data_IF_576443709972
#
_entry.id   IF_576443709972
#
_cell.length_a   1.000
_cell.length_b   1.000
_cell.length_c   1.000
_cell.angle_alpha   90.00
_cell.angle_beta   90.00
_cell.angle_gamma   90.00
#
_symmetry.space_group_name_H-M   'P 1'
#
loop_
_entity.id
_entity.type
_entity.pdbx_description
1 polymer ?
#
# COMPACT_ATOMS: atom_id res chain seq x y z
N UNK A 1 11.31 -52.72 38.03
CA UNK A 1 11.23 -51.92 36.18
C UNK A 1 10.29 -51.69 35.71
N UNK A 2 9.08 -51.54 35.84
CA UNK A 2 8.17 -50.70 35.71
C UNK A 2 7.78 -49.29 35.56
N UNK A 3 8.50 -48.82 36.65
CA UNK A 3 8.29 -47.39 37.14
C UNK A 3 9.85 -46.53 36.05
N UNK A 4 10.68 -47.33 35.34
CA UNK A 4 11.78 -47.14 35.26
C UNK A 4 11.51 -46.67 33.42
N UNK A 5 10.65 -47.43 33.05
CA UNK A 5 9.61 -48.02 31.48
C UNK A 5 8.89 -47.13 31.34
N UNK A 6 8.01 -46.46 32.46
CA UNK A 6 6.99 -45.17 32.44
C UNK A 6 7.83 -43.77 32.19
N UNK A 7 9.02 -43.87 32.94
CA UNK A 7 9.81 -42.82 32.93
C UNK A 7 10.42 -42.46 31.84
N UNK A 8 11.05 -43.77 31.15
CA UNK A 8 11.92 -43.14 29.82
C UNK A 8 10.71 -42.99 28.71
N UNK A 9 9.22 -43.91 29.16
CA UNK A 9 8.22 -43.38 27.75
C UNK A 9 7.97 -41.54 27.93
N UNK A 10 7.99 -41.36 29.59
CA UNK A 10 7.53 -40.18 29.57
C UNK A 10 8.31 -39.27 28.79
N UNK A 11 9.81 -39.57 28.69
CA UNK A 11 11.06 -38.77 28.19
C UNK A 11 11.10 -38.40 27.09
N UNK A 12 10.82 -39.42 26.19
CA UNK A 12 10.52 -39.68 24.68
C UNK A 12 9.16 -38.90 24.16
N UNK A 13 8.20 -38.80 25.04
CA UNK A 13 7.21 -38.19 24.56
C UNK A 13 7.20 -36.48 24.80
N UNK A 14 8.01 -36.30 25.29
CA UNK A 14 8.54 -34.60 25.87
C UNK A 14 9.35 -34.36 24.78
N UNK A 15 10.61 -35.31 24.32
CA UNK A 15 11.33 -34.81 23.75
C UNK A 15 10.75 -34.79 22.10
N UNK A 16 9.64 -35.96 21.67
CA UNK A 16 9.35 -35.74 20.78
C UNK A 16 7.97 -34.73 20.18
N UNK A 17 7.87 -34.07 21.41
CA UNK A 17 6.93 -32.59 21.47
C UNK A 17 7.98 -31.69 21.49
N UNK A 18 8.51 -31.39 21.89
CA UNK A 18 10.09 -30.60 21.80
C UNK A 18 10.27 -30.51 20.18
N UNK A 19 11.08 -31.65 19.93
CA UNK A 19 11.35 -31.57 18.57
C UNK A 19 10.49 -31.49 17.03
N UNK A 20 9.35 -31.23 17.59
CA UNK A 20 8.20 -31.11 16.78
C UNK A 20 8.04 -29.33 16.57
N UNK A 21 8.65 -28.36 17.43
CA UNK A 21 8.70 -26.94 17.47
C UNK A 21 9.74 -26.32 16.45
N UNK A 22 9.61 -27.15 15.30
CA UNK A 22 10.21 -26.00 14.39
C UNK A 22 8.95 -24.88 14.43
N UNK A 23 9.76 -23.56 14.73
CA UNK A 23 8.75 -22.32 15.07
C UNK A 23 8.56 -22.07 13.75
N UNK A 24 7.92 -21.92 12.91
CA UNK A 24 8.09 -20.76 11.84
C UNK A 24 8.34 -19.54 12.30
N UNK A 25 9.69 -18.89 12.06
CA UNK A 25 9.71 -17.74 12.19
C UNK A 25 8.99 -17.20 10.88
N UNK A 26 7.70 -16.80 11.11
CA UNK A 26 7.48 -15.82 10.62
C UNK A 26 8.23 -14.44 10.56
N UNK A 27 8.93 -14.53 9.80
CA UNK A 27 9.77 -13.56 9.03
C UNK A 27 8.01 -12.27 8.52
N UNK A 28 7.82 -11.67 9.33
CA UNK A 28 6.50 -10.81 9.22
C UNK A 28 7.08 -9.61 8.13
N UNK A 29 6.98 -9.63 7.21
CA UNK A 29 7.30 -8.49 6.14
C UNK A 29 6.26 -7.56 6.17
N UNK A 30 6.90 -6.16 7.00
CA UNK A 30 5.81 -5.20 7.00
C UNK A 30 5.43 -4.64 5.73
N UNK A 31 4.72 -4.24 5.19
CA UNK A 31 3.60 -3.79 4.24
C UNK A 31 4.42 -2.22 4.25
N UNK A 32 5.36 -2.25 2.88
CA UNK A 32 5.68 -0.86 2.58
C UNK A 32 5.05 -0.09 1.56
N UNK A 33 4.83 1.54 1.52
CA UNK A 33 4.08 2.40 0.64
C UNK A 33 5.25 3.52 0.95
N UNK A 34 5.61 3.51 0.11
CA UNK A 34 6.65 4.89 -0.19
C UNK A 34 6.87 4.98 -1.79
N UNK A 35 7.20 6.43 -1.58
CA UNK A 35 7.94 6.96 -3.37
C UNK A 35 9.56 6.47 -3.16
N UNK A 36 9.96 5.78 -4.36
CA UNK A 36 11.08 5.73 -4.41
C UNK A 36 12.19 6.39 -5.07
N UNK A 37 11.50 6.74 -6.74
CA UNK A 37 12.34 7.44 -7.63
C UNK A 37 11.39 8.01 -8.86
N UNK A 38 12.17 8.89 -9.28
CA UNK A 38 11.49 9.21 -10.77
C UNK A 38 11.60 8.90 -11.91
N UNK A 39 10.91 8.73 -12.96
CA UNK A 39 11.67 8.13 -13.78
C UNK A 39 10.92 8.69 -15.21
N UNK A 40 11.04 8.13 -16.28
CA UNK A 40 10.87 8.73 -17.35
C UNK A 40 9.54 7.37 -18.02
N UNK A 41 8.22 7.62 -18.57
CA UNK A 41 7.06 7.07 -19.28
C UNK A 41 6.40 7.91 -20.36
N UNK A 42 6.19 7.50 -21.21
CA UNK A 42 5.82 8.01 -22.60
C UNK A 42 6.54 9.14 -22.65
N UNK A 43 7.52 9.78 -22.34
CA UNK A 43 7.91 11.35 -22.41
C UNK A 43 8.07 11.91 -21.61
N UNK A 44 7.09 11.42 -20.57
CA UNK A 44 6.65 12.07 -19.65
C UNK A 44 7.19 11.53 -18.10
N UNK A 45 8.21 12.99 -17.38
CA UNK A 45 8.72 12.45 -15.71
C UNK A 45 7.46 12.49 -15.09
N UNK A 46 7.38 10.77 -13.68
CA UNK A 46 6.81 10.94 -13.32
C UNK A 46 7.47 10.43 -11.97
N UNK A 47 6.42 9.72 -10.67
CA UNK A 47 6.63 9.33 -9.56
C UNK A 47 6.36 7.81 -9.88
N UNK A 48 7.77 7.03 -9.25
CA UNK A 48 7.59 5.36 -8.72
C UNK A 48 7.07 5.22 -7.31
N UNK A 49 5.99 4.56 -6.94
CA UNK A 49 5.56 3.89 -5.84
C UNK A 49 6.11 2.99 -5.76
N UNK A 50 6.29 2.54 -4.80
CA UNK A 50 6.54 1.19 -3.91
C UNK A 50 4.98 0.55 -2.99
N UNK A 51 4.51 -0.23 -3.22
CA UNK A 51 3.34 -0.77 -2.56
C UNK A 51 3.50 -2.43 -2.54
N UNK A 52 4.60 -2.91 -1.55
CA UNK A 52 4.89 -3.92 -1.65
C UNK A 52 5.73 -4.54 -0.02
N UNK A 53 6.08 -5.52 0.32
CA UNK A 53 6.81 -5.94 1.27
C UNK A 53 8.32 -5.38 0.83
N UNK A 54 9.11 -5.19 1.83
CA UNK A 54 9.94 -5.29 1.87
C UNK A 54 11.06 -6.09 1.66
N UNK A 55 12.27 -6.22 0.59
CA UNK A 55 12.74 -7.11 -0.08
C UNK A 55 14.03 -6.60 -0.73
N UNK A 56 15.15 -7.35 0.10
CA UNK A 56 16.52 -7.24 -0.17
C UNK A 56 17.05 -6.31 -1.56
N UNK A 57 16.43 -7.05 -3.18
CA UNK A 57 16.32 -6.74 -3.96
C UNK A 57 15.24 -6.37 -4.53
N UNK A 58 15.16 -4.51 -4.61
CA UNK A 58 14.28 -3.61 -5.15
C UNK A 58 13.62 -4.02 -6.30
N UNK A 59 14.22 -4.26 -7.39
CA UNK A 59 13.50 -4.85 -8.72
C UNK A 59 12.70 -6.12 -8.66
N UNK A 60 12.75 -6.68 -7.36
CA UNK A 60 11.25 -7.75 -7.50
C UNK A 60 10.44 -6.91 -6.82
N UNK A 61 10.48 -6.00 -6.73
CA UNK A 61 9.16 -5.19 -5.60
C UNK A 61 7.71 -4.52 -7.02
N UNK A 62 6.52 -4.64 -6.39
CA UNK A 62 5.60 -4.25 -7.16
C UNK A 62 5.87 -2.50 -6.70
N UNK A 63 5.86 -1.50 -8.13
CA UNK A 63 5.79 -0.83 -8.07
C UNK A 63 4.92 0.02 -9.08
N UNK A 64 4.40 1.21 -9.28
CA UNK A 64 3.14 1.79 -9.23
C UNK A 64 4.01 2.97 -9.98
N UNK A 65 3.34 3.41 -11.54
CA UNK A 65 3.43 4.14 -11.47
C UNK A 65 2.49 5.84 -11.48
N UNK A 66 2.81 6.83 -10.52
CA UNK A 66 2.35 7.81 -10.61
C UNK A 66 2.38 9.15 -10.72
N UNK A 67 1.48 10.03 -10.97
CA UNK A 67 1.50 11.02 -12.09
C UNK A 67 -0.03 12.03 -11.52
N UNK A 68 1.20 13.15 -10.32
CA UNK A 68 0.74 14.44 -10.24
C UNK A 68 0.36 15.08 -11.50
N UNK A 69 -0.62 16.05 -11.41
CA UNK A 69 -1.12 16.69 -12.06
C UNK A 69 -1.76 17.90 -11.04
N UNK A 70 -1.15 19.36 -10.72
CA UNK A 70 -1.66 20.14 -9.57
C UNK A 70 -2.24 21.04 -10.73
N UNK A 71 -2.77 21.65 -11.63
CA UNK A 71 -3.89 22.39 -12.54
C UNK A 71 -4.93 21.66 -12.04
N UNK A 72 -4.89 20.38 -12.90
CA UNK A 72 -6.18 19.09 -12.59
C UNK A 72 -6.38 19.02 -11.14
N UNK A 73 -5.08 19.31 -10.57
CA UNK A 73 -5.64 18.61 -9.31
C UNK A 73 -6.40 16.80 -9.07
N UNK A 74 -5.21 16.15 -9.62
CA UNK A 74 -5.49 14.65 -9.79
C UNK A 74 -4.37 14.01 -9.83
N UNK A 75 -4.27 13.08 -9.01
CA UNK A 75 -3.46 11.72 -9.13
C UNK A 75 -3.85 11.15 -10.10
N UNK A 76 -3.24 9.96 -10.90
CA UNK A 76 -3.30 9.15 -11.67
C UNK A 76 -2.03 8.47 -11.56
N UNK A 77 -2.93 6.91 -11.82
CA UNK A 77 -1.85 5.51 -11.86
C UNK A 77 -1.52 4.83 -13.11
N UNK A 78 -0.60 4.97 -14.01
CA UNK A 78 -0.37 4.07 -15.27
C UNK A 78 -1.16 3.29 -15.07
N UNK A 79 -1.88 2.63 -16.24
CA UNK A 79 -2.91 1.57 -16.14
C UNK A 79 -1.84 0.83 -17.48
N UNK A 80 -0.38 -0.07 -17.05
CA UNK A 80 0.28 -1.00 -18.13
C UNK A 80 -0.74 -1.87 -19.38
N UNK A 81 -1.64 -2.14 -19.07
CA UNK A 81 -2.32 -3.38 -19.30
C UNK A 81 -2.98 -2.34 -20.74
N UNK A 82 -4.11 -1.20 -20.51
CA UNK A 82 -4.52 -0.58 -21.28
C UNK A 82 -3.51 0.83 -22.08
N UNK A 83 -2.41 0.73 -21.05
CA UNK A 83 -1.33 2.13 -21.46
C UNK A 83 -2.06 3.60 -21.07
N UNK A 84 -2.96 3.24 -20.51
CA UNK A 84 -3.65 5.17 -20.27
C UNK A 84 -3.44 5.20 -18.60
N UNK A 85 -3.25 6.79 -17.99
CA UNK A 85 -3.58 7.02 -16.94
C UNK A 85 -4.91 7.10 -15.96
N UNK A 86 -5.28 6.30 -15.43
CA UNK A 86 -6.27 6.10 -14.72
C UNK A 86 -6.15 6.98 -13.59
N UNK A 87 -7.57 7.87 -13.22
CA UNK A 87 -7.65 8.97 -12.53
C UNK A 87 -8.00 7.99 -10.81
N UNK A 88 -7.28 8.14 -9.93
CA UNK A 88 -7.17 7.46 -8.53
C UNK A 88 -7.93 8.31 -7.73
N UNK A 89 -7.24 9.75 -7.62
CA UNK A 89 -7.46 10.52 -6.52
C UNK A 89 -8.04 11.75 -7.30
N UNK A 90 -9.57 12.39 -6.78
CA UNK A 90 -9.16 14.05 -7.32
C UNK A 90 -9.56 14.79 -5.75
N UNK A 91 -8.19 15.82 -6.26
CA UNK A 91 -8.42 16.61 -4.78
C UNK A 91 -9.61 18.03 -4.66
N UNK A 92 -10.11 17.98 -6.25
CA UNK A 92 -11.07 19.77 -6.03
C UNK A 92 -12.25 18.78 -4.75
N UNK A 93 -12.83 20.10 -4.29
CA UNK A 93 -14.09 19.92 -3.48
C UNK A 93 -15.14 19.93 -4.29
N UNK A 94 -14.93 18.91 -4.65
CA UNK A 94 -16.52 17.71 -5.24
C UNK A 94 -16.88 16.64 -4.49
N UNK A 95 -17.94 15.79 -4.65
CA UNK A 95 -17.94 14.89 -4.45
C UNK A 95 -17.44 13.12 -5.02
N UNK A 96 -16.06 13.32 -4.03
CA UNK A 96 -15.16 12.10 -5.11
C UNK A 96 -15.81 11.07 -4.42
N UNK A 97 -16.10 9.93 -5.79
CA UNK A 97 -16.22 8.75 -5.68
C UNK A 97 -15.45 8.53 -6.62
N UNK A 98 -14.50 6.88 -6.68
CA UNK A 98 -13.86 6.24 -8.02
C UNK A 98 -14.96 5.55 -8.33
N UNK A 99 -14.79 6.13 -9.98
CA UNK A 99 -16.11 4.92 -10.32
C UNK A 99 -15.41 3.74 -11.06
N UNK A 100 -14.29 3.44 -10.70
CA UNK A 100 -13.71 2.15 -11.03
C UNK A 100 -12.65 1.34 -9.50
N UNK A 101 -12.66 0.41 -9.35
CA UNK A 101 -11.83 -0.02 -8.87
C UNK A 101 -10.50 0.08 -8.37
N UNK A 102 -9.58 0.45 -7.35
CA UNK A 102 -8.50 1.15 -7.24
C UNK A 102 -7.90 -0.12 -7.16
N UNK A 103 -6.70 -0.98 -7.79
CA UNK A 103 -5.62 -1.27 -7.00
C UNK A 103 -4.09 -0.94 -7.17
N UNK A 104 -3.31 -1.11 -6.35
CA UNK A 104 -1.91 -0.48 -5.53
C UNK A 104 -1.19 -1.79 -5.32
N UNK A 105 0.02 -2.52 -6.02
CA UNK A 105 0.66 -3.32 -5.81
C UNK A 105 0.25 -4.98 -5.14
N UNK A 106 0.97 -4.75 -3.96
CA UNK A 106 -0.17 -6.04 -2.94
C UNK A 106 -1.38 -5.84 -2.36
N UNK A 107 -1.82 -4.51 -2.24
CA UNK A 107 -3.14 -4.35 -1.64
C UNK A 107 -4.35 -4.79 -2.54
N UNK A 108 -5.13 -5.15 -1.81
CA UNK A 108 -6.93 -5.48 -2.40
C UNK A 108 -7.43 -4.21 -3.06
N UNK A 109 -8.08 -4.67 -4.16
CA UNK A 109 -8.50 -3.05 -4.84
C UNK A 109 -9.71 -3.11 -4.08
N UNK A 110 -9.95 -1.54 -4.00
CA UNK A 110 -10.39 -0.64 -3.06
C UNK A 110 -10.81 0.46 -3.91
N UNK A 111 -12.20 0.74 -3.48
CA UNK A 111 -13.49 2.40 -3.84
C UNK A 111 -13.06 3.45 -2.87
N UNK A 112 -12.49 4.97 -3.65
CA UNK A 112 -12.34 5.77 -2.59
C UNK A 112 -13.05 6.53 -2.40
N UNK A 113 -13.57 7.13 -1.60
CA UNK A 113 -14.68 8.26 -1.07
C UNK A 113 -14.13 9.47 -0.85
N UNK A 114 -14.36 10.49 -0.40
CA UNK A 114 -14.24 11.29 0.07
C UNK A 114 -14.54 11.62 1.40
N UNK A 115 -14.15 11.90 2.23
CA UNK A 115 -14.75 12.13 3.93
C UNK A 115 -14.60 13.71 4.12
N UNK A 116 -13.62 14.22 3.63
CA UNK A 116 -13.28 15.49 3.91
C UNK A 116 -12.56 16.56 2.60
N UNK A 117 -12.03 17.75 2.88
CA UNK A 117 -11.11 18.34 2.10
C UNK A 117 -9.61 17.39 2.03
N UNK A 118 -9.64 16.97 3.14
CA UNK A 118 -7.57 16.39 3.02
C UNK A 118 -7.94 15.00 3.63
N UNK A 119 -8.98 14.02 3.28
CA UNK A 119 -9.00 12.66 3.56
C UNK A 119 -9.79 12.08 2.84
N UNK A 120 -10.10 11.09 2.37
CA UNK A 120 -10.53 9.71 1.40
C UNK A 120 -10.78 8.49 2.42
N UNK A 121 -12.07 7.62 2.23
CA UNK A 121 -11.67 6.75 2.95
C UNK A 121 -11.58 5.39 1.64
N UNK A 122 -11.06 4.50 1.90
CA UNK A 122 -10.82 3.39 1.26
C UNK A 122 -11.99 2.31 1.77
N UNK A 123 -13.20 1.75 0.40
CA UNK A 123 -14.13 0.28 0.98
C UNK A 123 -14.01 -0.51 0.27
N UNK A 124 -14.06 -1.47 0.30
CA UNK A 124 -13.89 -2.74 -0.59
C UNK A 124 -15.35 -2.52 -1.46
N UNK A 125 -14.81 -2.95 -2.50
CA UNK A 125 -15.05 -2.73 -4.05
C UNK A 125 -16.58 -4.12 -4.38
N UNK A 126 -16.72 -4.90 -3.54
CA UNK A 126 -17.41 -6.15 -3.20
C UNK A 126 -18.49 -5.56 -2.31
N UNK A 127 -19.74 -6.34 -3.16
CA UNK A 127 -21.06 -5.97 -3.16
C UNK A 127 -21.57 -5.94 -1.49
N UNK A 128 -21.05 -6.61 -0.20
CA UNK A 128 -21.10 -6.58 0.80
C UNK A 128 -20.38 -5.43 1.86
N UNK A 129 -19.50 -4.74 0.44
CA UNK A 129 -18.45 -3.64 1.65
C UNK A 129 -17.30 -4.01 2.40
N UNK A 130 -17.21 -5.31 2.43
CA UNK A 130 -16.71 -6.01 3.32
C UNK A 130 -15.07 -6.74 2.63
N UNK A 131 -14.12 -6.80 3.32
CA UNK A 131 -12.74 -7.69 2.76
C UNK A 131 -13.50 -8.78 3.25
N UNK A 132 -12.68 -10.24 3.00
CA UNK A 132 -12.70 -11.52 3.65
C UNK A 132 -11.45 -11.45 4.82
N UNK A 133 -11.24 -12.12 5.16
CA UNK A 133 -10.29 -12.48 6.09
C UNK A 133 -8.79 -12.28 5.74
N UNK A 134 -7.85 -11.87 6.46
CA UNK A 134 -6.62 -11.76 5.57
C UNK A 134 -6.27 -11.22 4.66
N UNK A 135 -6.66 -10.20 4.99
CA UNK A 135 -6.48 -9.27 3.34
C UNK A 135 -5.67 -7.52 3.44
N UNK A 136 -4.70 -7.53 2.47
CA UNK A 136 -3.87 -6.20 2.81
C UNK A 136 -4.82 -4.81 1.87
N UNK A 137 -5.25 -4.22 3.01
CA UNK A 137 -6.39 -3.11 2.26
C UNK A 137 -5.99 -1.75 3.37
N UNK A 138 -5.64 -1.05 1.99
CA UNK A 138 -5.91 0.50 2.31
C UNK A 138 -6.90 0.88 2.94
N UNK A 139 -7.31 1.75 3.81
CA UNK A 139 -8.08 2.39 4.83
C UNK A 139 -8.06 3.77 4.33
N UNK A 140 -7.41 4.69 4.43
CA UNK A 140 -7.91 5.78 4.48
C UNK A 140 -6.76 6.62 3.29
N UNK A 141 -6.97 7.70 2.68
CA UNK A 141 -5.34 8.53 1.81
C UNK A 141 -5.88 9.87 2.69
N UNK A 142 -4.96 10.51 3.46
CA UNK A 142 -4.85 11.65 4.18
C UNK A 142 -4.18 12.96 3.63
N UNK A 143 -4.34 13.47 2.60
CA UNK A 143 -3.63 15.16 2.44
C UNK A 143 -2.64 16.08 2.97
N UNK A 144 -1.58 15.79 3.46
CA UNK A 144 -0.67 16.20 4.04
C UNK A 144 -0.37 17.69 3.48
N UNK A 145 -0.43 17.63 2.36
CA UNK A 145 0.51 18.82 1.78
C UNK A 145 0.31 18.65 0.25
N UNK A 146 -0.79 20.00 -0.51
CA UNK A 146 -1.01 20.23 -1.50
C UNK A 146 -0.50 21.59 -1.98
N UNK A 147 0.46 21.91 -3.14
CA UNK A 147 1.32 22.91 -3.41
C UNK A 147 1.16 22.67 -5.08
N UNK A 148 1.44 23.77 -5.74
CA UNK A 148 1.88 23.64 -7.39
C UNK A 148 2.81 22.37 -7.83
N UNK A 149 3.94 22.28 -6.75
CA UNK A 149 5.15 21.49 -7.05
C UNK A 149 4.72 20.37 -6.75
N UNK A 150 4.22 20.34 -5.15
CA UNK A 150 4.25 18.38 -4.86
C UNK A 150 3.03 18.21 -4.33
N UNK A 151 2.69 17.21 -3.95
CA UNK A 151 1.78 16.82 -3.39
C UNK A 151 2.37 15.49 -2.13
N UNK A 152 2.13 16.18 -0.89
CA UNK A 152 2.27 15.15 0.20
C UNK A 152 1.39 13.94 0.75
N UNK A 153 1.29 12.78 0.23
CA UNK A 153 -0.01 11.83 1.24
C UNK A 153 0.62 10.73 1.60
N UNK A 154 -0.29 10.97 2.69
CA UNK A 154 -0.33 9.37 3.71
C UNK A 154 -1.32 8.30 3.45
N UNK A 155 -1.09 7.19 3.50
CA UNK A 155 -1.37 6.38 2.59
C UNK A 155 -1.65 5.20 3.83
N UNK A 156 -2.36 4.97 5.10
CA UNK A 156 -3.28 4.18 5.69
C UNK A 156 -3.54 2.88 5.62
N UNK A 157 -2.82 1.59 6.12
CA UNK A 157 -3.67 0.75 5.32
C UNK A 157 -3.36 -0.43 6.46
N UNK A 158 -4.05 -1.73 6.24
CA UNK A 158 -3.91 -2.83 7.16
C UNK A 158 -3.34 -3.69 6.63
N UNK A 159 -2.10 -4.80 7.33
CA UNK A 159 -2.17 -6.25 6.71
C UNK A 159 -3.07 -7.17 7.03
N UNK A 160 -2.66 -8.55 6.84
CA UNK A 160 -3.16 -10.02 6.54
C UNK A 160 -3.60 -9.87 8.44
N UNK A 161 -2.41 -9.34 9.29
CA UNK A 161 -2.81 -9.48 10.40
C UNK A 161 -4.02 -8.49 11.49
N UNK A 162 -4.28 -7.69 10.63
CA UNK A 162 -5.31 -6.68 10.71
C UNK A 162 -3.85 -4.93 11.60
N UNK A 163 -2.56 -5.49 11.44
CA UNK A 163 -1.88 -4.60 11.96
C UNK A 163 -1.96 -3.14 10.93
N UNK A 164 -2.09 -1.99 11.73
CA UNK A 164 -2.32 -0.93 11.33
C UNK A 164 -0.71 -0.39 10.79
N UNK A 165 -0.67 0.31 9.72
CA UNK A 165 0.45 0.94 9.23
C UNK A 165 0.33 2.35 8.94
N UNK A 166 1.11 3.15 8.15
CA UNK A 166 1.17 4.14 7.33
C UNK A 166 2.23 4.29 6.60
N UNK A 167 1.95 4.27 5.64
CA UNK A 167 3.53 5.02 4.30
C UNK A 167 3.06 6.44 3.86
N UNK A 168 4.01 6.88 3.32
CA UNK A 168 4.42 8.59 2.61
C UNK A 168 4.48 8.51 1.37
N UNK A 169 3.93 8.62 0.86
CA UNK A 169 4.20 9.19 -0.98
C UNK A 169 4.20 11.15 -0.91
N UNK A 170 5.45 11.23 -1.71
CA UNK A 170 5.86 12.49 -1.72
C UNK A 170 5.92 12.38 -3.20
N UNK A 171 4.69 13.25 -4.34
CA UNK A 171 4.72 12.96 -5.31
C UNK A 171 4.95 14.75 -6.29
N UNK A 172 5.75 14.47 -7.49
CA UNK A 172 5.90 16.27 -7.68
C UNK A 172 5.19 16.37 -9.32
N UNK A 173 4.78 17.20 -9.38
CA UNK A 173 4.00 18.07 -10.81
C UNK A 173 5.58 17.99 -11.19
N UNK A 174 5.84 17.19 -12.62
CA UNK A 174 7.29 17.66 -13.01
C UNK A 174 7.44 19.27 -13.82
N UNK A 175 6.20 19.29 -14.60
CA UNK A 175 5.52 20.50 -15.11
C UNK A 175 6.57 22.14 -13.76
N UNK A 176 6.49 21.84 -13.05
CA UNK A 176 6.38 22.89 -11.90
C UNK A 176 8.48 22.54 -11.06
N UNK A 177 9.00 21.40 -11.55
CA UNK A 177 10.04 21.04 -10.81
C UNK A 177 10.90 22.07 -10.31
N UNK A 178 11.01 23.06 -11.23
CA UNK A 178 12.02 24.24 -11.34
C UNK A 178 11.40 25.61 -10.64
N UNK A 179 10.29 25.40 -9.93
CA UNK A 179 9.21 26.56 -9.39
C UNK A 179 9.61 26.38 -8.02
N UNK A 180 9.66 26.98 -7.29
CA UNK A 180 10.30 27.26 -5.62
C UNK A 180 8.97 26.56 -4.59
N UNK A 181 8.82 25.90 -4.19
CA UNK A 181 7.53 25.62 -3.12
C UNK A 181 7.15 27.22 -2.52
N UNK A 182 5.52 27.83 -3.15
CA UNK A 182 5.31 28.74 -2.17
C UNK A 182 4.81 27.96 -1.08
N UNK A 183 5.01 28.46 0.68
CA UNK A 183 4.13 27.63 1.82
C UNK A 183 2.93 28.26 1.57
#
# INVERSE_FOLDING_TARGET
>A
MEQIEKKIMIHILIVCFIGNIKGQILEFYEPIVVTYKSELLNTEKIDVGIFDYFKQDTSKMKYEHLKYDSDKEILYRYDEANKIFKTILCLKDQNFKSKEEIKLGIFDGFVLTRESSNSFKATSPYGDGRYPSHHKIIKSIDILQKTKKRLIIRVNYEDEFEWKYFGILVLTDYKYENVEDEE
#
